data_IF_548637401592
#
_entry.id   IF_548637401592
#
_cell.length_a   1.000
_cell.length_b   1.000
_cell.length_c   1.000
_cell.angle_alpha   90.00
_cell.angle_beta   90.00
_cell.angle_gamma   90.00
#
_symmetry.space_group_name_H-M   'P 1'
#
loop_
_entity.id
_entity.type
_entity.pdbx_description
1 polymer ?
#
# COMPACT_ATOMS: atom_id res chain seq x y z
N UNK A 1 36.00 38.52 10.08
CA UNK A 1 36.18 36.47 11.00
C UNK A 1 35.28 37.33 12.23
N UNK A 2 34.58 38.71 12.02
CA UNK A 2 33.48 38.29 13.05
C UNK A 2 32.08 38.17 12.81
N UNK A 3 31.91 38.18 11.50
CA UNK A 3 30.47 37.49 11.06
C UNK A 3 30.25 35.96 11.52
N UNK A 4 31.61 35.20 11.48
CA UNK A 4 31.35 33.98 11.70
C UNK A 4 31.59 33.81 13.18
N UNK A 5 32.32 34.27 13.79
CA UNK A 5 31.84 34.85 15.65
C UNK A 5 30.24 34.58 16.23
N UNK A 6 29.63 35.64 15.41
CA UNK A 6 28.36 36.02 15.62
C UNK A 6 27.49 34.65 15.21
N UNK A 7 27.23 34.36 14.10
CA UNK A 7 26.67 33.52 13.95
C UNK A 7 26.91 31.88 14.95
N UNK A 8 28.13 31.78 15.09
CA UNK A 8 28.57 30.54 16.36
C UNK A 8 27.96 30.97 17.54
N UNK A 9 27.77 32.12 17.99
CA UNK A 9 27.54 32.63 19.03
C UNK A 9 26.04 32.61 19.42
N UNK A 10 24.77 33.29 18.05
CA UNK A 10 23.93 33.18 17.85
C UNK A 10 23.17 31.64 18.17
N UNK A 11 23.88 30.38 17.79
CA UNK A 11 23.52 29.73 18.04
C UNK A 11 24.04 28.64 18.83
N UNK A 12 23.84 29.41 20.51
CA UNK A 12 24.39 28.94 21.14
C UNK A 12 23.27 27.47 21.71
N UNK A 13 24.37 26.20 21.10
CA UNK A 13 23.66 24.97 20.98
C UNK A 13 22.70 25.47 22.61
N UNK A 14 21.65 25.70 23.30
CA UNK A 14 20.77 25.48 23.76
C UNK A 14 20.01 23.65 23.84
N UNK A 15 20.64 22.75 24.18
CA UNK A 15 20.48 21.39 23.63
C UNK A 15 18.60 21.64 24.64
N UNK A 16 17.59 21.57 23.58
CA UNK A 16 15.95 21.80 24.32
C UNK A 16 16.24 20.62 24.92
N UNK A 17 15.38 21.17 26.16
CA UNK A 17 15.16 20.48 27.38
C UNK A 17 14.16 19.25 27.23
N UNK A 18 14.63 18.11 27.22
CA UNK A 18 13.69 16.86 26.36
C UNK A 18 12.80 16.54 27.41
N UNK A 19 11.53 17.02 27.17
CA UNK A 19 10.29 16.72 28.30
C UNK A 19 10.31 15.32 27.84
N UNK A 20 9.40 14.71 28.76
CA UNK A 20 9.01 13.24 28.45
C UNK A 20 7.88 13.28 27.86
N UNK A 21 7.20 14.35 27.19
CA UNK A 21 6.46 14.06 25.99
C UNK A 21 6.45 14.51 24.96
N UNK A 22 7.96 14.78 24.76
CA UNK A 22 8.81 14.65 23.41
C UNK A 22 9.28 13.30 23.38
N UNK A 23 9.74 12.31 24.21
CA UNK A 23 9.83 11.41 23.91
C UNK A 23 8.71 10.35 23.90
N UNK A 24 7.24 10.23 24.56
CA UNK A 24 5.87 9.58 23.91
C UNK A 24 6.01 10.15 22.53
N UNK A 25 5.92 11.77 21.51
CA UNK A 25 5.56 11.97 20.58
C UNK A 25 6.41 11.68 19.69
N UNK A 26 8.07 11.67 20.04
CA UNK A 26 8.81 10.63 19.10
C UNK A 26 8.55 9.34 18.73
N UNK A 27 8.12 8.59 20.00
CA UNK A 27 7.47 7.16 19.62
C UNK A 27 6.24 7.14 18.53
N UNK A 28 5.52 7.58 18.96
CA UNK A 28 4.33 7.89 18.08
C UNK A 28 4.50 8.20 16.97
N UNK A 29 5.71 9.28 16.70
CA UNK A 29 5.82 9.51 14.94
C UNK A 29 6.35 8.16 14.58
N UNK A 30 7.00 8.16 15.09
CA UNK A 30 8.67 6.90 15.00
C UNK A 30 7.68 5.50 14.34
N UNK A 31 6.73 5.46 14.74
CA UNK A 31 5.39 4.69 14.67
C UNK A 31 4.53 4.86 13.46
N UNK A 32 3.97 5.70 13.20
CA UNK A 32 3.06 6.61 12.53
C UNK A 32 4.06 6.37 10.92
N UNK A 33 5.40 7.31 10.80
CA UNK A 33 5.78 7.29 9.74
C UNK A 33 6.59 5.42 9.30
N UNK A 34 6.86 4.67 10.42
CA UNK A 34 6.53 3.14 10.00
C UNK A 34 5.95 2.48 9.27
N UNK A 35 4.72 3.11 9.58
CA UNK A 35 3.31 2.47 9.22
C UNK A 35 3.18 3.34 7.69
N UNK A 36 3.00 4.51 7.91
CA UNK A 36 3.17 5.41 6.05
C UNK A 36 4.04 4.72 5.17
N UNK A 37 5.35 4.65 5.83
CA UNK A 37 6.58 3.88 4.37
C UNK A 37 6.32 2.49 4.39
N UNK A 38 6.04 1.67 5.30
CA UNK A 38 5.56 0.50 5.10
C UNK A 38 4.61 0.69 3.82
N UNK A 39 2.95 1.00 4.16
CA UNK A 39 2.11 1.29 3.35
C UNK A 39 2.72 1.51 2.05
N UNK A 40 2.94 2.58 1.84
CA UNK A 40 3.19 2.96 0.55
C UNK A 40 4.48 2.11 -0.26
N UNK A 41 5.62 1.80 0.72
CA UNK A 41 7.00 0.59 -0.50
C UNK A 41 6.10 -0.43 -1.18
N UNK A 42 4.83 -0.49 -0.77
CA UNK A 42 4.05 -2.17 -2.22
C UNK A 42 3.52 -1.51 -2.95
N UNK A 43 3.35 -0.11 -2.90
CA UNK A 43 2.18 0.56 -3.83
C UNK A 43 2.77 1.35 -5.15
N UNK A 44 2.07 2.07 -5.68
CA UNK A 44 2.77 2.64 -7.08
C UNK A 44 3.67 3.79 -6.60
N UNK A 45 2.63 4.34 -5.47
CA UNK A 45 3.55 5.47 -5.06
C UNK A 45 4.82 5.56 -4.46
N UNK A 46 5.56 4.68 -4.27
CA UNK A 46 7.45 4.24 -4.07
C UNK A 46 8.10 4.25 -5.56
N UNK A 47 7.31 3.74 -6.45
CA UNK A 47 8.44 4.43 -7.54
C UNK A 47 8.27 5.92 -7.34
N UNK A 48 7.06 6.72 -7.17
CA UNK A 48 7.05 8.13 -7.45
C UNK A 48 7.69 8.46 -6.29
N UNK A 49 8.04 8.35 -5.13
CA UNK A 49 8.73 9.04 -4.02
C UNK A 49 10.45 8.79 -4.53
N UNK A 50 10.87 7.52 -4.61
CA UNK A 50 11.74 7.69 -6.03
C UNK A 50 11.63 8.65 -6.87
N UNK A 51 11.33 8.67 -7.80
CA UNK A 51 11.34 9.73 -8.92
C UNK A 51 11.23 11.20 -8.04
N UNK A 52 10.90 11.44 -6.91
CA UNK A 52 10.56 12.76 -6.30
C UNK A 52 12.44 12.78 -5.64
N UNK A 53 12.94 12.06 -5.10
CA UNK A 53 14.04 11.76 -4.70
C UNK A 53 15.41 12.43 -6.00
N UNK A 54 14.98 11.64 -7.06
CA UNK A 54 15.85 12.01 -7.91
C UNK A 54 15.83 13.49 -8.11
N UNK A 55 14.76 13.85 -8.61
CA UNK A 55 14.68 15.34 -8.53
C UNK A 55 15.55 16.15 -7.46
N UNK A 56 15.09 15.66 -6.29
CA UNK A 56 15.36 16.45 -5.00
C UNK A 56 16.94 16.63 -4.93
N UNK A 57 17.67 15.04 -5.64
CA UNK A 57 19.18 14.83 -6.30
C UNK A 57 19.97 15.95 -7.03
N UNK A 58 19.07 16.27 -8.33
CA UNK A 58 19.44 17.44 -9.12
C UNK A 58 19.28 18.55 -8.35
N UNK A 59 18.18 18.90 -7.60
CA UNK A 59 17.79 20.43 -7.11
C UNK A 59 19.13 20.84 -6.33
N UNK A 60 19.25 19.44 -5.14
CA UNK A 60 20.43 20.13 -4.52
C UNK A 60 21.93 20.30 -5.25
N UNK A 61 22.30 19.28 -6.72
CA UNK A 61 23.21 19.39 -7.30
C UNK A 61 23.58 21.04 -7.83
N UNK A 62 22.02 21.29 -8.17
CA UNK A 62 22.12 22.42 -8.98
C UNK A 62 22.26 24.11 -8.16
N UNK A 63 21.74 23.55 -6.81
CA UNK A 63 22.46 24.44 -5.84
C UNK A 63 24.02 25.03 -5.68
N UNK A 64 24.80 23.87 -5.53
CA UNK A 64 26.01 23.71 -5.11
C UNK A 64 26.78 23.88 -6.86
N UNK A 65 26.38 23.92 -7.72
CA UNK A 65 27.15 24.33 -9.09
C UNK A 65 25.78 25.64 -9.78
N UNK A 66 25.05 26.50 -8.45
CA UNK A 66 24.50 27.73 -9.14
C UNK A 66 24.18 27.68 -10.61
N UNK A 67 23.52 26.45 -10.70
CA UNK A 67 22.93 26.19 -12.34
C UNK A 67 21.19 26.58 -11.99
N UNK A 68 21.29 28.13 -11.66
CA UNK A 68 20.36 28.75 -11.95
C UNK A 68 19.61 28.51 -12.91
N UNK A 69 19.26 28.44 -14.25
CA UNK A 69 18.34 27.97 -15.15
C UNK A 69 17.90 25.99 -14.86
N UNK A 70 18.71 25.70 -14.40
CA UNK A 70 18.14 24.18 -13.52
C UNK A 70 16.78 24.53 -12.36
N UNK A 71 17.51 25.20 -11.43
CA UNK A 71 17.02 25.84 -10.07
C UNK A 71 15.68 26.49 -10.75
N UNK A 72 15.93 27.40 -11.44
CA UNK A 72 14.54 27.77 -12.15
C UNK A 72 13.24 27.01 -13.02
N UNK A 73 13.54 25.71 -13.63
CA UNK A 73 12.80 24.67 -14.25
C UNK A 73 12.23 24.13 -12.88
N UNK A 74 12.96 23.60 -12.27
CA UNK A 74 12.40 22.92 -11.23
C UNK A 74 11.84 23.40 -10.27
N UNK A 75 11.73 24.31 -9.66
CA UNK A 75 11.21 25.54 -8.59
C UNK A 75 9.74 25.89 -9.54
N UNK A 76 9.83 26.23 -10.66
CA UNK A 76 8.40 26.19 -11.46
C UNK A 76 7.68 24.61 -12.33
N UNK A 77 8.47 24.30 -11.86
CA UNK A 77 7.86 22.66 -12.40
C UNK A 77 7.21 21.89 -11.00
N UNK A 78 7.28 22.20 -9.71
CA UNK A 78 6.93 21.70 -8.54
C UNK A 78 5.41 22.64 -8.21
N UNK A 79 5.58 23.72 -8.87
CA UNK A 79 4.03 24.30 -8.37
C UNK A 79 3.22 23.86 -9.19
N UNK A 80 3.43 23.27 -10.16
CA UNK A 80 1.94 22.34 -11.27
C UNK A 80 2.13 20.95 -10.72
N UNK A 81 3.66 20.66 -10.46
CA UNK A 81 3.72 19.15 -10.20
C UNK A 81 3.22 18.30 -8.63
N UNK A 82 2.90 19.64 -7.31
CA UNK A 82 1.85 19.01 -6.61
C UNK A 82 0.24 18.79 -6.83
N UNK A 83 0.36 19.37 -8.31
CA UNK A 83 -1.59 19.03 -8.29
C UNK A 83 -1.39 18.02 -9.64
N UNK A 84 -0.46 17.67 -9.86
CA UNK A 84 -0.17 16.40 -10.94
C UNK A 84 -0.31 15.30 -10.03
N UNK A 85 0.47 15.13 -8.83
CA UNK A 85 1.12 14.56 -7.65
C UNK A 85 -0.46 14.16 -7.33
N UNK A 86 -1.04 15.14 -6.79
CA UNK A 86 -2.16 15.02 -5.68
C UNK A 86 -3.11 14.15 -6.90
N UNK A 87 -3.16 14.31 -8.00
CA UNK A 87 -4.51 13.80 -9.02
C UNK A 87 -3.16 12.15 -9.31
N UNK A 88 -2.52 12.12 -9.69
CA UNK A 88 -2.05 10.51 -10.03
C UNK A 88 -2.33 10.14 -8.48
N UNK A 89 -2.37 10.57 -7.42
CA UNK A 89 -2.41 9.79 -6.07
C UNK A 89 -3.86 9.39 -5.64
N UNK A 90 -4.62 10.59 -6.12
CA UNK A 90 -6.47 9.97 -5.99
C UNK A 90 -6.27 8.72 -5.72
N UNK A 91 -6.38 7.16 -6.58
CA UNK A 91 -6.61 6.47 -5.81
C UNK A 91 -5.99 6.11 -4.86
N UNK A 92 -5.34 5.81 -4.76
CA UNK A 92 -4.06 5.55 -3.34
C UNK A 92 -4.79 6.17 -1.99
N UNK A 93 -4.88 7.64 -2.44
CA UNK A 93 -5.81 8.00 -1.27
C UNK A 93 -7.14 7.38 -0.81
N UNK A 94 -8.16 7.70 -1.97
CA UNK A 94 -9.18 6.93 -2.03
C UNK A 94 -8.87 5.30 -1.03
N UNK A 95 -8.34 4.31 -1.22
CA UNK A 95 -7.77 3.01 -0.70
C UNK A 95 -7.61 3.23 0.41
N UNK A 96 -6.81 4.50 0.97
CA UNK A 96 -6.57 4.56 2.48
C UNK A 96 -7.55 4.93 3.09
N UNK A 97 -8.43 6.15 2.85
CA UNK A 97 -9.37 5.84 3.61
C UNK A 97 -10.43 4.79 3.64
N UNK A 98 -10.59 4.11 2.64
CA UNK A 98 -11.45 2.73 2.06
C UNK A 98 -11.07 1.72 3.50
N UNK A 99 -9.43 1.61 3.30
CA UNK A 99 -9.13 0.53 4.44
C UNK A 99 -8.80 1.44 5.65
N UNK A 100 -8.87 2.30 6.15
CA UNK A 100 -9.36 2.92 7.45
C UNK A 100 -10.64 2.61 7.94
N UNK A 101 -12.10 2.41 6.74
CA UNK A 101 -13.33 2.46 6.99
C UNK A 101 -13.46 0.95 7.56
N UNK A 102 -13.25 0.12 6.67
CA UNK A 102 -13.34 -1.07 6.83
C UNK A 102 -12.35 -1.82 8.21
N UNK A 103 -11.35 -1.45 8.24
CA UNK A 103 -10.86 -2.12 9.75
C UNK A 103 -11.23 -1.45 10.56
N UNK A 104 -12.15 -2.83 11.77
CA UNK A 104 -12.35 -2.49 12.85
C UNK A 104 -11.21 -2.33 13.79
N UNK A 105 -10.31 -1.14 13.87
CA UNK A 105 -9.09 -0.98 14.37
C UNK A 105 -9.21 -1.36 15.50
N UNK A 106 -10.31 -0.96 16.19
CA UNK A 106 -11.26 -0.95 17.72
C UNK A 106 -11.19 -2.18 18.38
N UNK A 107 -11.42 -3.46 17.21
CA UNK A 107 -12.02 -4.76 17.22
C UNK A 107 -10.66 -5.52 17.79
N UNK A 108 -9.22 -5.40 16.69
CA UNK A 108 -7.98 -5.75 16.92
C UNK A 108 -7.20 -5.50 17.82
N UNK A 109 -7.89 -4.55 18.50
CA UNK A 109 -6.79 -3.73 19.70
C UNK A 109 -7.63 -4.25 20.88
N UNK A 110 -8.73 -4.56 20.93
CA UNK A 110 -9.11 -4.75 22.36
C UNK A 110 -9.51 -7.03 22.27
N UNK A 111 -9.37 -7.07 20.91
CA UNK A 111 -9.55 -9.03 21.24
C UNK A 111 -8.38 -9.55 20.66
N UNK A 112 -7.48 -9.20 22.41
CA UNK A 112 -5.89 -10.66 22.11
C UNK A 112 -6.98 -11.77 22.38
N UNK A 113 -7.77 -12.21 21.43
CA UNK A 113 -8.52 -13.85 21.21
C UNK A 113 -7.42 -14.73 20.23
N UNK A 114 -6.83 -15.48 20.92
CA UNK A 114 -6.12 -16.51 20.06
C UNK A 114 -7.04 -17.62 20.03
N UNK A 115 -8.33 -16.77 19.24
CA UNK A 115 -9.07 -18.33 18.57
C UNK A 115 -8.79 -18.40 16.49
N UNK A 116 -8.13 -19.10 16.23
CA UNK A 116 -7.81 -19.36 15.09
C UNK A 116 -9.16 -18.88 14.10
N UNK A 117 -9.03 -17.81 13.83
CA UNK A 117 -9.65 -17.46 12.45
C UNK A 117 -9.70 -18.35 11.40
N UNK A 118 -10.32 -19.32 11.38
CA UNK A 118 -10.80 -20.50 10.11
C UNK A 118 -12.08 -19.45 9.64
N UNK A 119 -11.10 -18.43 8.96
CA UNK A 119 -11.84 -17.88 7.83
C UNK A 119 -12.59 -18.55 6.69
N UNK A 120 -12.59 -19.84 6.44
CA UNK A 120 -13.29 -21.17 5.61
C UNK A 120 -13.91 -21.92 6.53
N UNK A 121 -15.06 -22.53 6.30
CA UNK A 121 -15.76 -23.44 7.32
C UNK A 121 -14.31 -25.07 6.49
N UNK A 122 -14.35 -25.74 7.45
CA UNK A 122 -13.65 -27.28 7.10
C UNK A 122 -14.63 -27.81 5.84
N UNK A 123 -15.88 -27.46 5.67
CA UNK A 123 -16.76 -27.88 4.46
C UNK A 123 -15.89 -27.14 3.42
N UNK A 124 -15.69 -25.92 2.97
CA UNK A 124 -14.94 -25.21 1.83
C UNK A 124 -13.72 -25.64 1.94
N UNK A 125 -13.21 -25.74 2.56
CA UNK A 125 -11.45 -26.20 2.60
C UNK A 125 -11.71 -27.73 1.67
N UNK A 126 -12.36 -28.58 2.17
CA UNK A 126 -12.57 -30.08 1.49
C UNK A 126 -13.25 -29.59 0.34
N UNK A 127 -14.22 -28.72 -0.05
CA UNK A 127 -15.26 -28.66 -2.03
C UNK A 127 -13.73 -28.33 -2.66
N UNK A 128 -12.74 -27.36 -2.04
CA UNK A 128 -11.82 -26.75 -3.32
C UNK A 128 -10.80 -27.82 -3.13
N UNK A 129 -10.25 -28.45 -2.21
CA UNK A 129 -9.51 -29.62 -2.55
C UNK A 129 -9.84 -31.06 -3.25
N UNK A 130 -10.57 -31.22 -3.08
CA UNK A 130 -11.97 -31.91 -3.99
C UNK A 130 -12.27 -31.41 -5.41
N UNK A 131 -12.17 -30.96 -5.69
CA UNK A 131 -12.27 -29.83 -7.09
C UNK A 131 -10.95 -30.06 -7.90
N UNK A 132 -9.74 -29.27 -6.84
CA UNK A 132 -8.85 -29.51 -7.61
C UNK A 132 -7.94 -30.57 -7.48
N UNK A 133 -8.45 -31.59 -7.41
CA UNK A 133 -7.83 -33.23 -7.14
C UNK A 133 -8.39 -33.97 -8.83
N UNK A 134 -9.80 -33.20 -8.98
CA UNK A 134 -10.15 -33.73 -10.11
C UNK A 134 -10.08 -33.28 -11.30
N UNK A 135 -10.03 -31.64 -11.17
CA UNK A 135 -9.14 -30.79 -12.59
C UNK A 135 -7.77 -31.64 -12.26
N UNK A 136 -6.57 -31.72 -11.31
CA UNK A 136 -5.82 -32.24 -11.95
C UNK A 136 -5.68 -33.39 -12.27
N UNK A 137 -6.81 -34.68 -11.67
CA UNK A 137 -6.22 -35.59 -12.87
C UNK A 137 -7.14 -35.66 -14.16
N UNK A 138 -7.80 -34.70 -14.33
CA UNK A 138 -8.25 -34.56 -15.73
C UNK A 138 -7.48 -33.89 -16.70
N UNK A 139 -6.50 -33.16 -16.58
CA UNK A 139 -5.43 -32.37 -16.85
C UNK A 139 -5.75 -31.10 -16.97
N UNK A 140 -6.87 -30.35 -16.46
CA UNK A 140 -7.36 -29.11 -16.45
C UNK A 140 -6.71 -28.23 -15.68
N UNK A 141 -6.61 -26.72 -16.45
CA UNK A 141 -6.28 -25.54 -15.81
C UNK A 141 -6.29 -24.69 -14.72
N UNK A 142 -6.60 -25.11 -14.08
CA UNK A 142 -7.45 -23.97 -13.35
C UNK A 142 -6.66 -22.39 -12.14
N UNK A 143 -7.12 -21.36 -11.99
CA UNK A 143 -6.51 -20.42 -11.66
C UNK A 143 -8.11 -19.89 -10.07
N UNK A 144 -7.20 -20.14 -9.20
CA UNK A 144 -8.26 -20.08 -8.34
C UNK A 144 -7.67 -18.57 -6.85
N UNK A 145 -8.24 -17.78 -7.15
CA UNK A 145 -7.65 -16.77 -6.22
C UNK A 145 -8.64 -16.52 -5.09
N UNK A 146 -8.52 -16.41 -3.51
CA UNK A 146 -8.82 -16.56 -2.57
C UNK A 146 -8.46 -15.04 -1.93
N UNK A 147 -9.50 -14.53 -1.89
CA UNK A 147 -9.37 -13.38 -0.80
C UNK A 147 -9.13 -13.25 0.24
N UNK A 148 -8.43 -12.23 1.41
CA UNK A 148 -8.02 -12.36 2.21
C UNK A 148 -8.40 -11.05 3.16
N UNK A 149 -7.66 -10.60 3.34
CA UNK A 149 -7.50 -8.92 3.95
C UNK A 149 -7.62 -7.78 3.10
N UNK A 150 -7.30 -7.89 1.89
CA UNK A 150 -7.33 -7.22 0.98
C UNK A 150 -8.19 -7.50 -0.01
N UNK A 151 -9.38 -6.47 0.10
CA UNK A 151 -11.05 -6.61 -0.76
C UNK A 151 -10.48 -7.03 -2.76
N UNK A 152 -10.63 -7.95 -3.42
CA UNK A 152 -10.12 -7.95 -4.93
C UNK A 152 -11.38 -7.49 -5.60
N UNK A 153 -12.36 -6.60 -5.85
CA UNK A 153 -13.15 -5.80 -6.04
C UNK A 153 -12.66 -4.85 -7.48
N UNK A 154 -11.77 -4.35 -7.69
CA UNK A 154 -10.93 -4.09 -9.12
C UNK A 154 -10.59 -5.21 -9.99
N UNK A 155 -10.10 -6.66 -9.40
CA UNK A 155 -10.23 -7.96 -10.31
C UNK A 155 -11.72 -8.02 -10.65
N UNK A 156 -12.65 -8.70 -9.23
CA UNK A 156 -13.98 -9.11 -9.89
C UNK A 156 -14.73 -8.08 -11.08
N UNK A 157 -14.24 -6.77 -11.52
CA UNK A 157 -15.61 -5.95 -11.74
C UNK A 157 -14.79 -6.28 -13.25
N UNK A 158 -14.14 -7.64 -14.01
CA UNK A 158 -13.35 -7.90 -15.18
C UNK A 158 -14.32 -9.33 -14.99
N UNK A 159 -14.75 -10.18 -14.31
CA UNK A 159 -15.54 -11.36 -14.52
C UNK A 159 -16.78 -11.45 -14.75
N UNK A 160 -17.43 -12.40 -14.40
CA UNK A 160 -18.80 -12.67 -14.66
C UNK A 160 -19.49 -13.11 -13.01
N UNK A 161 -20.32 -12.13 -12.35
CA UNK A 161 -20.83 -12.28 -11.01
C UNK A 161 -21.19 -13.74 -10.67
N UNK A 162 -20.60 -14.33 -9.65
CA UNK A 162 -21.07 -15.59 -9.04
C UNK A 162 -21.47 -15.16 -7.93
N UNK A 163 -22.44 -15.13 -7.32
CA UNK A 163 -22.90 -15.44 -5.89
C UNK A 163 -23.81 -16.98 -5.68
N UNK A 164 -22.80 -17.86 -5.46
CA UNK A 164 -23.12 -19.51 -5.05
C UNK A 164 -22.21 -19.83 -3.48
N UNK A 165 -23.47 -20.70 -2.81
CA UNK A 165 -22.59 -21.59 -1.95
C UNK A 165 -21.54 -22.71 -2.86
N UNK A 166 -20.13 -22.43 -2.29
CA UNK A 166 -19.32 -22.82 -2.92
C UNK A 166 -19.09 -24.68 -3.01
N UNK A 167 -19.17 -25.28 -4.17
CA UNK A 167 -18.91 -26.72 -4.22
C UNK A 167 -18.00 -26.57 -5.07
N UNK A 168 -17.78 -28.35 -5.03
CA UNK A 168 -16.53 -28.96 -6.13
C UNK A 168 -16.99 -28.72 -7.58
N UNK A 169 -18.31 -29.35 -7.35
CA UNK A 169 -19.06 -29.88 -8.95
C UNK A 169 -18.85 -28.41 -9.41
N UNK A 170 -19.49 -27.01 -8.86
CA UNK A 170 -19.62 -25.77 -9.43
C UNK A 170 -17.95 -25.40 -9.75
N UNK A 171 -16.77 -25.46 -9.15
CA UNK A 171 -15.37 -25.76 -9.59
C UNK A 171 -15.05 -26.20 -10.80
N UNK A 172 -15.16 -27.62 -10.31
CA UNK A 172 -15.37 -28.23 -12.26
C UNK A 172 -15.90 -27.69 -13.17
N UNK A 173 -17.28 -27.29 -12.93
CA UNK A 173 -18.05 -26.27 -14.04
C UNK A 173 -17.35 -25.55 -14.64
N UNK A 174 -16.90 -24.53 -13.93
CA UNK A 174 -16.66 -23.05 -13.86
C UNK A 174 -15.03 -23.34 -15.17
N UNK A 175 -14.31 -24.16 -15.14
CA UNK A 175 -13.11 -24.39 -15.34
C UNK A 175 -13.19 -25.71 -16.25
N UNK A 176 -14.60 -25.99 -16.63
CA UNK A 176 -14.77 -27.19 -17.99
C UNK A 176 -14.57 -26.54 -19.48
N UNK A 177 -14.12 -27.09 -19.58
CA UNK A 177 -13.71 -26.49 -21.47
C UNK A 177 -14.45 -26.06 -22.24
N UNK A 178 -13.93 -25.60 -23.35
CA UNK A 178 -15.43 -24.69 -23.81
C UNK A 178 -16.61 -23.82 -23.28
N UNK A 179 -16.27 -23.36 -21.87
CA UNK A 179 -17.47 -22.96 -21.67
C UNK A 179 -17.17 -21.61 -21.25
N UNK A 180 -18.40 -20.29 -21.63
CA UNK A 180 -17.80 -19.20 -21.04
C UNK A 180 -17.24 -18.37 -19.89
N UNK A 181 -17.20 -19.15 -19.05
CA UNK A 181 -16.54 -18.96 -17.68
C UNK A 181 -15.74 -19.65 -17.33
N UNK A 182 -15.01 -20.17 -17.99
CA UNK A 182 -13.56 -21.23 -18.47
C UNK A 182 -12.36 -20.01 -18.23
N UNK A 183 -12.63 -18.84 -19.30
CA UNK A 183 -11.51 -18.10 -19.41
C UNK A 183 -11.05 -16.87 -18.70
N UNK A 184 -10.72 -16.72 -17.58
CA UNK A 184 -10.13 -16.33 -16.47
C UNK A 184 -9.86 -16.90 -14.91
N UNK A 185 -9.56 -15.33 -13.94
CA UNK A 185 -9.68 -15.31 -12.78
C UNK A 185 -10.17 -13.89 -12.72
#
# INVERSE_FOLDING_TARGET
MEAIKNIINDYRLTIPDITFTDIIEIIILAFLIYHVVKWIKNTRAWTLVKGLAVIMLFWFIGIIFQLNVVIWIISNTIDVGIIAILIVFQPELRKALEQLGKKNIVRSILVFDESKDERFSDHTLNEIIRATFELARNKTGALIVIEEEIPLNEFESSGIPIDSILSSELLINIFERNTPLHDGA
#
